data_IF_597124986934
#
_entry.id   IF_597124986934
#
_cell.length_a   1.000
_cell.length_b   1.000
_cell.length_c   1.000
_cell.angle_alpha   90.00
_cell.angle_beta   90.00
_cell.angle_gamma   90.00
#
_symmetry.space_group_name_H-M   'P 1'
#
loop_
_entity.id
_entity.type
_entity.pdbx_description
1 polymer ?
#
# COMPACT_ATOMS: atom_id res chain seq x y z
N UNK A 1 26.11 3.83 2.18
CA UNK A 1 25.36 2.83 3.36
C UNK A 1 25.03 1.77 2.76
N UNK A 2 24.75 1.44 1.02
CA UNK A 2 24.03 0.37 0.84
C UNK A 2 24.91 -1.04 1.78
N UNK A 3 26.20 -0.73 1.18
CA UNK A 3 27.61 -1.52 1.22
C UNK A 3 27.49 -2.29 2.72
N UNK A 4 27.12 -1.32 3.87
CA UNK A 4 27.02 -1.81 5.04
C UNK A 4 25.62 -2.79 5.44
N UNK A 5 24.67 -2.71 4.79
CA UNK A 5 23.46 -3.09 4.83
C UNK A 5 23.86 -4.69 4.11
N UNK A 6 24.46 -4.81 2.85
CA UNK A 6 24.97 -5.98 2.27
C UNK A 6 25.64 -6.65 2.73
N UNK A 7 26.66 -6.07 3.73
CA UNK A 7 27.86 -6.58 4.40
C UNK A 7 27.31 -7.28 5.48
N UNK A 8 26.42 -6.35 6.26
CA UNK A 8 25.41 -7.46 7.67
C UNK A 8 24.41 -8.53 6.83
N UNK A 9 24.76 -9.79 6.58
CA UNK A 9 23.83 -11.27 6.19
C UNK A 9 22.83 -11.06 6.87
N UNK A 10 22.92 -10.92 7.92
CA UNK A 10 21.71 -10.89 8.97
C UNK A 10 20.28 -9.73 8.81
N UNK A 11 20.83 -8.84 8.34
CA UNK A 11 20.15 -7.32 7.82
C UNK A 11 19.20 -7.80 6.77
N UNK A 12 20.17 -8.07 5.79
CA UNK A 12 19.94 -8.33 4.34
C UNK A 12 18.37 -9.38 3.97
N UNK A 13 19.13 -10.50 5.16
CA UNK A 13 18.16 -11.66 4.95
C UNK A 13 16.46 -11.13 5.44
N UNK A 14 16.48 -10.44 6.76
CA UNK A 14 15.26 -9.99 7.57
C UNK A 14 14.65 -8.93 6.36
N UNK A 15 15.31 -8.04 6.08
CA UNK A 15 15.18 -7.24 4.82
C UNK A 15 14.14 -8.74 3.18
N UNK A 16 14.65 -9.32 3.03
CA UNK A 16 13.96 -10.33 2.36
C UNK A 16 12.76 -11.19 2.70
N UNK A 17 13.20 -11.15 4.00
CA UNK A 17 11.41 -12.08 4.45
C UNK A 17 10.55 -10.68 4.60
N UNK A 18 10.50 -10.20 5.02
CA UNK A 18 9.47 -8.50 4.95
C UNK A 18 8.98 -8.41 3.37
N UNK A 19 9.88 -8.54 2.49
CA UNK A 19 10.00 -8.26 0.97
C UNK A 19 8.66 -9.60 0.38
N UNK A 20 9.16 -11.08 1.38
CA UNK A 20 8.12 -12.00 1.19
C UNK A 20 7.19 -12.19 2.10
N UNK A 21 6.73 -11.35 2.58
CA UNK A 21 5.78 -11.14 3.48
C UNK A 21 4.39 -10.29 3.01
N UNK A 22 5.24 -8.92 2.16
CA UNK A 22 4.64 -8.11 1.36
C UNK A 22 4.08 -8.91 0.31
N UNK A 23 4.65 -9.70 -0.64
CA UNK A 23 4.61 -10.72 -1.68
C UNK A 23 3.42 -11.84 -1.29
N UNK A 24 3.27 -12.36 0.20
CA UNK A 24 2.28 -12.93 0.35
C UNK A 24 0.81 -12.45 0.67
N UNK A 25 1.12 -11.30 1.22
CA UNK A 25 0.20 -10.07 1.67
C UNK A 25 -1.24 -9.96 0.22
N UNK A 26 0.04 -10.02 -1.18
CA UNK A 26 -0.40 -9.96 -2.21
C UNK A 26 -1.47 -11.29 -2.79
N UNK A 27 -0.57 -11.90 -2.74
CA UNK A 27 -1.19 -13.79 -2.97
C UNK A 27 -2.09 -14.17 -2.20
N UNK A 28 -2.44 -13.45 -1.01
CA UNK A 28 -3.79 -13.84 -0.49
C UNK A 28 -4.64 -12.55 -0.13
N UNK A 29 -4.47 -11.99 -1.12
CA UNK A 29 -5.34 -10.77 -1.21
C UNK A 29 -7.24 -10.87 -1.18
N UNK A 30 -7.40 -11.83 -1.75
CA UNK A 30 -8.50 -12.77 -1.97
C UNK A 30 -9.41 -13.67 -0.61
N UNK A 31 -8.37 -14.12 -0.49
CA UNK A 31 -8.71 -14.82 0.62
C UNK A 31 -8.82 -14.32 1.76
N UNK A 32 -7.72 -13.10 2.43
CA UNK A 32 -7.74 -12.39 3.56
C UNK A 32 -8.74 -11.21 3.75
N UNK A 33 -9.09 -10.73 2.72
CA UNK A 33 -10.07 -9.05 2.60
C UNK A 33 -10.54 -9.51 1.48
N UNK A 34 -12.35 -8.55 2.21
CA UNK A 34 -13.56 -8.52 1.38
C UNK A 34 -13.07 -7.25 -0.05
N UNK A 35 -13.02 -7.59 -1.08
CA UNK A 35 -12.85 -6.90 -1.96
C UNK A 35 -13.70 -7.22 -3.13
N UNK A 36 -14.78 -6.99 -3.65
CA UNK A 36 -15.42 -7.76 -4.78
C UNK A 36 -14.67 -6.52 -6.00
N UNK A 37 -14.25 -5.54 -5.64
CA UNK A 37 -13.51 -4.85 -7.35
C UNK A 37 -12.66 -5.63 -7.49
N UNK A 38 -12.06 -6.37 -6.89
CA UNK A 38 -11.08 -7.18 -7.26
C UNK A 38 -11.20 -8.31 -8.40
N UNK A 39 -12.41 -8.80 -8.31
CA UNK A 39 -12.90 -9.82 -9.47
C UNK A 39 -13.56 -8.87 -10.48
N UNK A 40 -14.11 -7.81 -10.71
CA UNK A 40 -14.57 -6.66 -10.96
C UNK A 40 -13.60 -6.36 -12.42
N UNK A 41 -12.52 -5.46 -11.87
CA UNK A 41 -11.71 -5.09 -12.63
C UNK A 41 -10.84 -6.18 -13.19
N UNK A 42 -10.88 -7.58 -13.14
CA UNK A 42 -10.30 -8.84 -13.94
C UNK A 42 -11.21 -9.06 -15.17
N UNK A 43 -12.40 -8.15 -15.08
CA UNK A 43 -13.51 -8.78 -16.54
C UNK A 43 -13.44 -7.29 -17.32
N UNK A 44 -14.32 -7.43 -18.14
CA UNK A 44 -14.44 -5.91 -19.11
C UNK A 44 -15.44 -4.64 -18.33
N UNK A 45 -14.35 -4.13 -17.10
CA UNK A 45 -14.91 -3.43 -16.36
C UNK A 45 -15.15 -1.95 -17.07
N UNK A 46 -15.22 -1.88 -18.57
CA UNK A 46 -15.29 -0.47 -19.16
C UNK A 46 -17.07 -0.53 -19.54
N UNK A 47 -17.59 -1.88 -19.45
CA UNK A 47 -18.86 -1.73 -19.94
C UNK A 47 -19.91 -2.62 -18.65
N UNK A 48 -19.23 -2.81 -17.91
CA UNK A 48 -20.01 -3.74 -16.55
C UNK A 48 -20.43 -2.51 -15.71
N UNK A 49 -21.57 -2.84 -14.96
CA UNK A 49 -22.31 -1.63 -13.77
C UNK A 49 -20.96 -2.24 -12.39
N UNK A 50 -20.80 -1.02 -11.64
CA UNK A 50 -20.56 -1.41 -10.58
C UNK A 50 -21.16 -2.39 -9.99
N UNK A 51 -20.33 -3.55 -9.25
CA UNK A 51 -20.55 -4.81 -8.73
C UNK A 51 -21.07 -4.11 -7.10
N UNK A 52 -22.41 -4.79 -6.62
CA UNK A 52 -22.76 -4.92 -5.43
C UNK A 52 -21.71 -5.01 -4.59
N UNK A 53 -21.47 -4.33 -3.64
CA UNK A 53 -20.83 -4.20 -2.31
C UNK A 53 -21.54 -3.82 -0.78
N UNK A 54 -20.66 -4.34 0.07
CA UNK A 54 -21.07 -3.50 1.30
C UNK A 54 -19.87 -2.60 1.73
N UNK A 55 -20.61 -1.68 1.98
CA UNK A 55 -19.14 -0.47 1.86
C UNK A 55 -18.40 -0.44 3.34
N UNK A 56 -19.36 -1.17 4.70
CA UNK A 56 -18.53 -1.05 5.98
C UNK A 56 -17.33 -2.26 5.50
N UNK A 57 -17.95 -3.42 5.13
CA UNK A 57 -17.04 -4.60 4.86
C UNK A 57 -15.74 -4.08 3.60
N UNK A 58 -15.94 -3.39 2.82
CA UNK A 58 -14.94 -2.95 1.89
C UNK A 58 -14.57 -2.15 2.60
N UNK A 59 -15.02 -1.23 3.36
CA UNK A 59 -13.74 -0.15 4.38
C UNK A 59 -12.57 -1.35 4.89
N UNK A 60 -13.76 -1.63 5.69
CA UNK A 60 -12.67 -2.73 6.64
C UNK A 60 -11.46 -3.70 5.57
N UNK A 61 -11.90 -4.13 4.88
CA UNK A 61 -10.52 -4.82 3.35
C UNK A 61 -9.79 -3.69 2.92
N UNK A 62 -10.35 -2.62 2.81
CA UNK A 62 -8.68 -1.96 2.46
C UNK A 62 -8.29 -1.26 3.40
N UNK A 63 -8.94 -0.99 4.75
CA UNK A 63 -8.06 -0.43 6.45
C UNK A 63 -7.47 -1.85 6.52
N UNK A 64 -7.50 -2.75 6.72
CA UNK A 64 -6.71 -3.72 6.91
C UNK A 64 -5.59 -4.47 6.23
N UNK A 65 -5.69 -4.43 5.00
CA UNK A 65 -4.95 -4.40 3.38
C UNK A 65 -3.80 -3.05 3.66
N UNK A 66 -4.22 -2.13 3.82
CA UNK A 66 -3.26 -0.70 4.12
C UNK A 66 -2.61 -0.70 5.33
N UNK A 67 -2.90 -0.71 6.53
CA UNK A 67 -2.46 -1.18 7.63
C UNK A 67 -1.63 -2.37 7.65
N UNK A 68 -1.60 -3.88 7.20
CA UNK A 68 -0.81 -4.48 6.74
C UNK A 68 0.93 -4.07 5.84
N UNK A 69 0.23 -3.49 4.93
CA UNK A 69 1.23 -3.02 4.22
C UNK A 69 1.77 -1.58 4.38
N UNK A 70 1.38 -0.66 5.48
CA UNK A 70 2.03 0.07 6.28
C UNK A 70 2.86 -0.04 7.02
N UNK A 71 2.71 -1.53 8.11
CA UNK A 71 3.38 -2.04 9.23
C UNK A 71 4.37 -2.71 8.62
N UNK A 72 4.52 -3.35 7.58
CA UNK A 72 5.77 -4.23 6.91
C UNK A 72 6.40 -3.29 5.97
N UNK A 73 6.17 -2.02 5.35
CA UNK A 73 6.71 -0.94 4.75
C UNK A 73 7.73 -0.35 5.79
N UNK A 74 7.34 0.16 6.83
CA UNK A 74 7.96 0.76 7.62
C UNK A 74 8.85 -0.47 8.69
N UNK A 75 8.42 -1.39 8.95
CA UNK A 75 9.30 -2.47 9.50
C UNK A 75 10.77 -2.47 8.08
N UNK A 76 10.44 -2.42 6.95
CA UNK A 76 11.85 -2.63 6.10
C UNK A 76 12.60 -1.64 5.81
N UNK A 77 11.60 -0.25 5.67
CA UNK A 77 12.39 0.89 5.79
C UNK A 77 13.11 1.31 7.16
N UNK A 78 12.90 1.04 8.30
CA UNK A 78 13.65 0.64 9.82
C UNK A 78 14.70 0.20 9.65
N UNK A 79 14.87 -1.30 9.09
CA UNK A 79 15.63 -2.42 8.29
C UNK A 79 17.29 -1.42 7.84
N UNK A 80 16.38 -1.00 6.84
CA UNK A 80 17.46 -0.05 5.74
C UNK A 80 17.63 1.27 6.49
N UNK A 81 17.14 1.80 7.13
CA UNK A 81 17.70 3.55 7.81
C UNK A 81 17.82 3.93 8.87
N UNK A 82 17.49 2.61 9.79
CA UNK A 82 17.50 2.71 11.16
C UNK A 82 17.60 4.09 11.87
N UNK A 83 16.53 4.74 11.11
CA UNK A 83 16.25 5.98 11.84
C UNK A 83 14.76 6.04 12.63
N UNK A 84 14.70 6.55 13.86
CA UNK A 84 13.21 6.50 14.85
C UNK A 84 12.51 7.94 14.34
N UNK A 85 13.36 9.13 13.95
CA UNK A 85 12.41 10.24 13.55
C UNK A 85 11.80 10.15 12.03
N UNK A 86 12.66 9.85 11.25
CA UNK A 86 12.34 9.29 9.83
C UNK A 86 10.91 8.60 9.85
N UNK A 87 11.03 7.63 10.88
CA UNK A 87 9.85 7.02 11.03
C UNK A 87 8.70 6.94 11.30
N UNK A 88 8.89 8.06 12.48
CA UNK A 88 7.61 8.62 12.81
C UNK A 88 6.93 9.51 11.93
N UNK A 89 8.06 10.75 11.10
CA UNK A 89 6.92 11.04 9.87
C UNK A 89 6.72 10.66 8.79
N UNK A 90 6.85 9.16 8.79
CA UNK A 90 6.51 8.45 7.39
C UNK A 90 5.17 7.92 7.95
N UNK A 91 5.03 7.58 9.12
CA UNK A 91 3.73 6.77 9.88
C UNK A 91 3.09 8.26 9.74
N UNK A 92 3.38 8.99 10.11
CA UNK A 92 2.36 10.47 10.20
C UNK A 92 1.62 10.04 8.48
N UNK A 93 2.79 10.39 7.77
CA UNK A 93 2.24 10.75 6.16
C UNK A 93 1.83 9.17 6.07
N UNK A 94 1.90 8.21 6.00
CA UNK A 94 1.00 7.09 5.49
C UNK A 94 -0.39 7.52 5.90
N UNK A 95 -0.31 7.75 7.40
CA UNK A 95 -2.06 8.25 7.85
C UNK A 95 -3.02 8.95 7.03
N UNK A 96 -1.83 10.35 6.96
CA UNK A 96 -2.90 11.26 6.02
C UNK A 96 -2.82 10.74 4.52
N UNK A 97 -1.96 9.81 3.91
CA UNK A 97 -2.36 9.35 2.52
C UNK A 97 -3.65 8.33 2.62
N UNK A 98 -3.41 7.32 3.37
CA UNK A 98 -4.60 6.76 3.60
C UNK A 98 -6.08 7.31 4.40
N UNK A 99 -6.29 8.33 4.56
CA UNK A 99 -7.37 9.11 5.08
C UNK A 99 -7.53 9.98 3.41
N UNK A 100 -7.17 10.62 3.07
CA UNK A 100 -7.08 11.29 1.62
C UNK A 100 -7.16 10.31 0.57
N UNK A 101 -6.63 9.28 0.51
CA UNK A 101 -7.10 7.71 -0.56
C UNK A 101 -8.51 7.07 -0.02
N UNK A 102 -8.42 7.08 0.83
CA UNK A 102 -9.83 6.32 1.44
C UNK A 102 -11.27 7.18 1.20
N UNK A 103 -11.11 8.73 1.36
CA UNK A 103 -12.02 9.93 0.91
C UNK A 103 -12.33 9.73 -0.51
N UNK A 104 -11.20 10.13 -0.94
CA UNK A 104 -11.16 9.70 -2.37
C UNK A 104 -11.93 8.45 -3.05
N UNK A 105 -11.78 7.55 -2.72
CA UNK A 105 -11.88 6.17 -2.83
C UNK A 105 -13.53 6.37 -3.00
N UNK A 106 -13.58 6.22 -1.81
CA UNK A 106 -15.41 6.29 -1.47
C UNK A 106 -16.34 7.45 -2.48
N UNK A 107 -15.63 9.04 -2.31
CA UNK A 107 -16.09 9.77 -3.25
C UNK A 107 -16.86 9.38 -4.66
N UNK A 108 -15.56 8.53 -4.91
CA UNK A 108 -15.17 8.60 -6.41
C UNK A 108 -16.53 7.45 -6.56
N UNK A 109 -16.75 6.43 -5.63
CA UNK A 109 -17.68 5.02 -5.38
C UNK A 109 -18.99 6.22 -5.47
N UNK A 110 -19.63 7.26 -4.71
CA UNK A 110 -20.55 7.19 -4.57
C UNK A 110 -21.04 8.49 -5.78
N UNK A 111 -20.45 9.41 -6.72
CA UNK A 111 -20.57 10.09 -7.14
C UNK A 111 -20.12 10.08 -8.88
N UNK A 112 -19.43 9.11 -9.28
CA UNK A 112 -19.21 8.99 -10.32
C UNK A 112 -19.28 7.58 -10.95
N UNK A 113 -19.82 6.83 -9.94
CA UNK A 113 -20.31 5.14 -10.28
C UNK A 113 -19.38 4.85 -11.47
N UNK A 114 -20.07 4.63 -12.76
CA UNK A 114 -19.53 4.28 -14.17
C UNK A 114 -18.58 5.16 -15.40
N UNK A 115 -18.73 6.29 -14.92
CA UNK A 115 -18.39 6.89 -16.05
C UNK A 115 -16.43 7.20 -15.82
N UNK A 116 -16.04 7.02 -14.67
CA UNK A 116 -14.50 7.24 -14.15
C UNK A 116 -14.10 5.65 -13.66
N UNK A 117 -14.06 4.63 -14.06
CA UNK A 117 -13.99 3.48 -13.48
C UNK A 117 -11.96 2.87 -13.93
N UNK A 118 -11.40 3.58 -14.62
CA UNK A 118 -10.17 4.24 -14.55
C UNK A 118 -9.66 4.97 -13.10
N UNK A 119 -10.33 5.58 -13.10
CA UNK A 119 -10.11 6.88 -11.86
C UNK A 119 -10.25 6.10 -10.51
N UNK A 120 -11.19 4.85 -10.43
CA UNK A 120 -11.75 4.07 -9.35
C UNK A 120 -10.16 2.36 -9.37
N UNK A 121 -9.43 2.36 -10.25
CA UNK A 121 -8.90 1.42 -10.38
C UNK A 121 -7.64 1.72 -10.01
N UNK A 122 -7.09 3.29 -10.32
CA UNK A 122 -5.79 3.58 -9.87
C UNK A 122 -5.89 3.94 -8.15
N UNK A 123 -7.18 4.59 -8.07
CA UNK A 123 -7.37 4.77 -5.68
C UNK A 123 -6.85 3.37 -5.91
N UNK A 124 -7.75 2.59 -5.82
CA UNK A 124 -7.27 1.38 -5.37
C UNK A 124 -6.47 0.51 -5.00
N UNK A 125 -5.38 0.73 -6.52
CA UNK A 125 -3.83 0.49 -6.32
C UNK A 125 -3.29 1.09 -5.39
N UNK A 126 -3.04 2.65 -5.13
CA UNK A 126 -2.26 3.45 -4.47
C UNK A 126 -3.04 2.75 -3.07
N UNK A 127 -4.10 2.35 -2.76
CA UNK A 127 -4.62 1.30 -1.27
C UNK A 127 -4.13 0.28 -1.25
N UNK A 128 -3.98 -0.61 -2.33
CA UNK A 128 -3.76 -1.91 -1.70
C UNK A 128 -1.97 -2.41 -2.17
N UNK A 129 -1.42 -1.61 -2.63
CA UNK A 129 0.21 -2.36 -3.17
C UNK A 129 1.15 -1.31 -2.78
N UNK A 130 1.83 -1.68 -1.98
CA UNK A 130 2.72 -1.07 -1.21
C UNK A 130 3.69 0.24 -2.20
N UNK A 131 3.35 0.98 -3.09
CA UNK A 131 3.84 2.03 -3.96
C UNK A 131 4.56 2.76 -2.72
N UNK A 132 4.09 3.25 -1.51
CA UNK A 132 4.64 4.01 -0.73
C UNK A 132 5.96 3.73 -0.47
N UNK A 133 6.11 2.18 0.09
CA UNK A 133 7.74 1.40 0.15
C UNK A 133 8.52 2.12 -1.10
N UNK A 134 8.24 2.29 -2.15
CA UNK A 134 9.30 2.55 -3.72
C UNK A 134 9.37 3.55 -3.78
N UNK A 135 8.64 4.05 -2.96
CA UNK A 135 8.94 5.83 -3.16
C UNK A 135 9.36 6.76 -2.39
N UNK A 136 9.68 5.92 -1.39
CA UNK A 136 10.28 6.61 0.33
C UNK A 136 11.53 5.79 -0.09
N UNK A 137 11.82 5.20 0.17
CA UNK A 137 13.05 4.48 -0.01
C UNK A 137 14.43 5.18 -1.12
N UNK A 138 14.08 5.85 -2.11
CA UNK A 138 15.17 6.67 -2.51
C UNK A 138 14.94 7.89 -1.81
N UNK A 139 13.33 8.42 -1.83
CA UNK A 139 13.47 9.75 -0.82
C UNK A 139 14.05 9.79 0.11
N UNK A 140 14.08 8.76 0.83
CA UNK A 140 15.18 8.70 2.52
C UNK A 140 16.32 8.58 2.23
N UNK A 141 16.80 7.50 0.92
CA UNK A 141 18.27 7.47 0.05
C UNK A 141 18.93 8.90 -0.20
N UNK A 142 18.16 9.60 -0.67
CA UNK A 142 18.20 11.31 -1.04
C UNK A 142 18.75 12.02 0.03
N UNK A 143 17.90 12.28 1.28
CA UNK A 143 17.86 13.28 2.56
C UNK A 143 18.87 12.48 3.60
N UNK A 144 19.91 11.35 3.21
CA UNK A 144 20.40 10.95 3.95
C UNK A 144 21.89 11.03 3.28
N UNK A 145 21.86 11.30 1.90
CA UNK A 145 23.53 11.26 1.20
C UNK A 145 23.69 13.51 1.54
N UNK A 146 22.14 14.22 1.59
CA UNK A 146 22.42 15.94 1.96
C UNK A 146 23.08 16.21 3.30
N UNK A 147 22.60 15.51 4.54
CA UNK A 147 22.56 15.43 5.46
C UNK A 147 23.94 14.78 5.64
#
# INVERSE_FOLDING_TARGET
MLNKLLQNKTTSLVVIVFVVLLALVRMFEKQLFYDPFLVYFEGDYMKMPLPEYDSFKLFLGLFFRFLLNTLLSLGVLYLLFRDREMLVFISILFFFLFVALIVSFFCVLHFFENRENLLLFYLRRFLIQPLFLILFVPAFYYQKLKN
#
